data_IF_512058035827
#
_entry.id   IF_512058035827
#
_cell.length_a   1.000
_cell.length_b   1.000
_cell.length_c   1.000
_cell.angle_alpha   90.00
_cell.angle_beta   90.00
_cell.angle_gamma   90.00
#
_symmetry.space_group_name_H-M   'P 1'
#
loop_
_entity.id
_entity.type
_entity.pdbx_description
1 polymer ?
#
# COMPACT_ATOMS: atom_id res chain seq x y z
N UNK A 1 -4.54 -84.65 -23.47
CA UNK A 1 -4.01 -83.77 -24.43
C UNK A 1 -4.71 -82.40 -24.22
N UNK A 2 -3.87 -81.58 -23.87
CA UNK A 2 -3.50 -80.11 -24.21
C UNK A 2 -4.64 -79.10 -23.57
N UNK A 3 -4.77 -77.80 -23.73
CA UNK A 3 -4.49 -77.65 -21.97
C UNK A 3 -5.52 -75.51 -22.80
N UNK A 4 -6.03 -75.29 -21.61
CA UNK A 4 -5.35 -73.52 -21.29
C UNK A 4 -5.71 -72.88 -22.65
N UNK A 5 -7.06 -71.50 -21.83
CA UNK A 5 -6.81 -70.02 -21.97
C UNK A 5 -7.87 -69.40 -21.03
N UNK A 6 -7.34 -68.56 -20.37
CA UNK A 6 -6.33 -67.44 -19.94
C UNK A 6 -7.68 -66.33 -20.53
N UNK A 7 -8.11 -64.93 -19.58
CA UNK A 7 -7.44 -63.55 -19.28
C UNK A 7 -9.01 -62.90 -19.76
N UNK A 8 -8.94 -61.82 -18.20
CA UNK A 8 -10.12 -61.14 -18.64
C UNK A 8 -10.25 -60.43 -17.38
N UNK A 9 -9.28 -60.27 -16.28
CA UNK A 9 -9.26 -59.05 -16.44
C UNK A 9 -9.63 -57.91 -15.82
N UNK A 10 -9.70 -57.27 -14.84
CA UNK A 10 -9.68 -55.96 -13.66
C UNK A 10 -10.44 -54.52 -13.75
N UNK A 11 -11.77 -54.55 -13.09
CA UNK A 11 -11.30 -54.36 -12.17
C UNK A 11 -10.17 -52.70 -11.94
N UNK A 12 -10.96 -51.51 -11.68
CA UNK A 12 -10.49 -50.56 -10.89
C UNK A 12 -10.65 -49.33 -11.37
N UNK A 13 -12.22 -49.19 -11.49
CA UNK A 13 -12.65 -47.71 -11.99
C UNK A 13 -11.90 -46.31 -10.60
N UNK A 14 -12.22 -45.34 -11.08
CA UNK A 14 -11.46 -43.98 -9.80
C UNK A 14 -10.16 -43.71 -9.78
N UNK A 15 -9.98 -42.83 -10.73
CA UNK A 15 -9.37 -41.95 -10.36
C UNK A 15 -9.73 -40.76 -9.80
N UNK A 16 -9.16 -40.58 -8.62
CA UNK A 16 -8.78 -39.76 -7.53
C UNK A 16 -7.29 -38.90 -7.82
N UNK A 17 -7.75 -38.21 -8.96
CA UNK A 17 -6.45 -36.98 -9.03
C UNK A 17 -7.00 -35.99 -7.77
N UNK A 18 -6.81 -36.39 -6.48
CA UNK A 18 -6.19 -35.54 -5.59
C UNK A 18 -5.17 -34.44 -5.69
N UNK A 19 -5.67 -33.69 -7.05
CA UNK A 19 -4.68 -32.44 -7.17
C UNK A 19 -4.68 -31.44 -5.75
N UNK A 20 -3.62 -31.50 -5.08
CA UNK A 20 -3.76 -30.36 -4.03
C UNK A 20 -3.53 -29.41 -4.67
N UNK A 21 -4.10 -28.37 -4.96
CA UNK A 21 -4.84 -27.24 -5.21
C UNK A 21 -4.01 -26.15 -4.33
N UNK A 22 -2.26 -25.86 -4.46
CA UNK A 22 -1.76 -25.59 -3.15
C UNK A 22 -2.27 -24.01 -4.31
N UNK A 23 -3.33 -23.22 -3.53
CA UNK A 23 -3.57 -22.42 -3.71
C UNK A 23 -3.01 -21.42 -2.71
N UNK A 24 -2.37 -20.02 -2.81
CA UNK A 24 -1.14 -19.81 -1.93
C UNK A 24 -1.73 -19.70 -0.47
N UNK A 25 -1.33 -19.66 0.53
CA UNK A 25 -2.05 -19.74 2.17
C UNK A 25 -1.07 -18.63 2.78
N UNK A 26 -0.36 -17.67 1.83
CA UNK A 26 0.40 -17.02 1.76
C UNK A 26 -0.79 -15.60 2.18
N UNK A 27 -2.00 -15.77 1.57
CA UNK A 27 -2.98 -14.28 1.98
C UNK A 27 -3.91 -14.32 2.07
N UNK A 28 -4.29 -15.62 3.31
CA UNK A 28 -5.13 -15.91 4.58
C UNK A 28 -5.00 -14.92 5.27
N UNK A 29 -3.35 -14.63 5.77
CA UNK A 29 -3.27 -14.00 6.87
C UNK A 29 -3.75 -12.75 7.63
N UNK A 30 -3.77 -11.75 6.16
CA UNK A 30 -4.30 -10.68 6.50
C UNK A 30 -5.37 -10.58 6.05
N UNK A 31 -5.91 -11.58 5.19
CA UNK A 31 -7.11 -11.22 4.41
C UNK A 31 -7.49 -10.12 3.59
N UNK A 32 -6.34 -9.51 3.07
CA UNK A 32 -6.43 -8.48 2.02
C UNK A 32 -5.84 -8.57 0.61
N UNK A 33 -7.58 -8.67 0.22
CA UNK A 33 -7.43 -8.75 -1.56
C UNK A 33 -6.64 -7.55 -2.53
N UNK A 34 -5.39 -7.26 -2.02
CA UNK A 34 -4.72 -6.79 -2.90
C UNK A 34 -3.99 -7.38 -3.80
N UNK A 35 -3.52 -6.74 -5.09
CA UNK A 35 -2.56 -7.23 -5.66
C UNK A 35 -1.28 -6.56 -5.30
N UNK A 36 -0.38 -7.33 -4.97
CA UNK A 36 0.99 -6.86 -4.68
C UNK A 36 2.19 -6.44 -6.10
N UNK A 37 1.51 -6.85 -7.04
CA UNK A 37 2.21 -6.90 -8.49
C UNK A 37 1.63 -5.39 -9.08
N UNK A 38 0.81 -5.03 -8.70
CA UNK A 38 -0.23 -3.88 -9.26
C UNK A 38 -0.40 -3.98 -10.82
N UNK A 39 -0.14 -5.01 -11.21
CA UNK A 39 -0.58 -5.19 -12.80
C UNK A 39 -2.25 -4.51 -13.02
N UNK A 40 -3.10 -5.04 -12.56
CA UNK A 40 -4.21 -4.20 -12.80
C UNK A 40 -4.69 -2.51 -12.30
N UNK A 41 -3.85 -2.39 -11.31
CA UNK A 41 -3.94 -0.84 -11.12
C UNK A 41 -2.67 0.00 -11.63
N UNK A 42 -1.62 -0.57 -12.56
CA UNK A 42 -1.16 0.25 -13.71
C UNK A 42 -1.59 -0.05 -15.06
N UNK A 43 -2.88 -0.86 -15.31
CA UNK A 43 -3.31 -1.46 -16.22
C UNK A 43 -4.13 -0.26 -16.64
N UNK A 44 -4.88 0.55 -15.32
CA UNK A 44 -6.08 1.03 -15.55
C UNK A 44 -4.98 2.82 -15.73
N UNK A 45 -4.26 2.58 -14.56
CA UNK A 45 -4.00 4.11 -14.56
C UNK A 45 -2.54 3.76 -15.10
N UNK A 46 -2.31 3.75 -16.65
CA UNK A 46 -1.21 3.31 -17.43
C UNK A 46 -0.37 4.41 -17.25
N UNK A 47 1.05 4.53 -16.70
CA UNK A 47 2.29 5.38 -16.39
C UNK A 47 3.01 5.38 -18.02
N UNK A 48 3.46 6.42 -18.31
CA UNK A 48 4.16 7.14 -19.32
C UNK A 48 5.53 5.90 -19.65
N UNK A 49 5.80 6.09 -20.76
CA UNK A 49 7.55 5.35 -20.91
C UNK A 49 8.87 5.64 -19.61
N UNK A 50 8.34 6.62 -19.94
CA UNK A 50 9.31 8.26 -19.35
C UNK A 50 9.60 7.95 -17.71
N UNK A 51 8.04 7.50 -17.03
CA UNK A 51 8.12 7.49 -15.65
C UNK A 51 9.01 7.30 -14.61
N UNK A 52 9.45 7.47 -14.01
CA UNK A 52 10.37 7.14 -12.77
C UNK A 52 9.99 6.28 -11.95
N UNK A 53 8.85 6.36 -12.17
CA UNK A 53 8.18 4.84 -11.24
C UNK A 53 7.86 3.81 -12.14
N UNK A 54 7.50 4.04 -13.48
CA UNK A 54 7.76 2.10 -14.27
C UNK A 54 9.05 1.90 -13.92
N UNK A 55 10.65 2.90 -14.47
CA UNK A 55 11.39 2.40 -14.63
C UNK A 55 11.96 1.38 -13.23
N UNK A 56 11.58 2.16 -12.16
CA UNK A 56 11.45 1.66 -10.43
C UNK A 56 11.02 -0.54 -10.44
N UNK A 57 9.58 0.05 -10.67
CA UNK A 57 9.58 -1.05 -10.72
C UNK A 57 9.73 -2.03 -11.77
N UNK A 58 10.41 -1.86 -13.12
CA UNK A 58 11.20 -3.01 -13.37
C UNK A 58 12.59 -3.33 -13.19
N UNK A 59 13.18 -2.43 -12.49
CA UNK A 59 14.70 -2.53 -12.02
C UNK A 59 14.29 -3.08 -10.62
N UNK A 60 13.32 -2.99 -9.75
CA UNK A 60 13.22 -3.68 -8.71
C UNK A 60 11.91 -3.96 -8.44
N UNK A 61 11.61 -5.09 -8.48
CA UNK A 61 10.49 -6.42 -8.65
C UNK A 61 10.16 -6.52 -7.30
N UNK A 62 11.29 -6.36 -6.23
CA UNK A 62 10.57 -7.07 -4.88
C UNK A 62 10.23 -6.28 -4.08
N UNK A 63 9.08 -6.22 -3.10
CA UNK A 63 8.41 -5.39 -2.27
C UNK A 63 9.08 -5.26 -0.81
N UNK A 64 9.05 -4.31 -0.13
CA UNK A 64 9.29 -4.36 1.09
C UNK A 64 8.35 -5.07 1.75
N UNK A 65 7.12 -4.95 1.79
CA UNK A 65 5.75 -5.46 2.03
C UNK A 65 5.49 -7.32 2.15
N UNK A 66 6.20 -7.32 1.42
CA UNK A 66 5.44 -9.30 1.06
C UNK A 66 5.71 -9.92 1.82
N UNK A 67 7.21 -10.08 2.55
CA UNK A 67 6.99 -10.91 3.96
C UNK A 67 6.35 -10.76 4.79
N UNK A 68 6.45 -9.45 5.05
CA UNK A 68 5.68 -9.00 6.50
C UNK A 68 3.94 -9.49 6.13
N UNK A 69 3.23 -9.26 5.14
CA UNK A 69 1.86 -9.98 5.06
C UNK A 69 1.40 -11.08 5.14
N UNK A 70 2.47 -11.85 4.16
CA UNK A 70 2.96 -13.10 4.91
C UNK A 70 2.86 -13.67 6.15
N UNK A 71 3.25 -12.96 6.98
CA UNK A 71 3.97 -13.04 8.29
C UNK A 71 3.05 -13.08 9.13
N UNK A 72 2.22 -12.19 8.68
CA UNK A 72 0.70 -11.45 10.03
C UNK A 72 0.13 -12.26 10.61
N UNK A 73 0.22 -12.35 11.79
CA UNK A 73 -0.10 -13.21 12.72
C UNK A 73 -1.09 -12.65 13.86
N UNK A 74 -1.57 -11.42 13.63
CA UNK A 74 -2.40 -10.47 14.39
C UNK A 74 -3.94 -10.56 14.33
N UNK A 75 -5.00 -10.31 15.06
CA UNK A 75 -6.02 -9.72 14.84
C UNK A 75 -6.37 -9.55 13.27
N UNK A 76 -7.61 -9.96 12.63
CA UNK A 76 -7.99 -9.75 11.27
C UNK A 76 -8.20 -8.43 11.21
N UNK A 77 -7.71 -7.63 10.00
CA UNK A 77 -7.31 -6.11 9.59
C UNK A 77 -8.71 -5.96 9.16
N UNK A 78 -9.65 -4.89 9.54
CA UNK A 78 -11.07 -4.77 9.20
C UNK A 78 -10.24 -3.27 8.10
N UNK A 79 -9.32 -2.25 8.43
CA UNK A 79 -8.81 -1.68 7.37
C UNK A 79 -7.36 -1.36 7.55
N UNK A 80 -7.07 -1.18 6.03
CA UNK A 80 -5.51 -1.14 5.95
C UNK A 80 -5.57 -0.04 4.83
N UNK A 81 -4.29 0.34 4.86
CA UNK A 81 -3.47 1.17 4.13
C UNK A 81 -1.98 1.26 3.52
N UNK A 82 -1.72 0.98 2.76
CA UNK A 82 -0.14 0.80 2.38
C UNK A 82 0.39 1.64 1.35
N UNK A 83 1.34 2.50 1.18
CA UNK A 83 2.43 3.44 0.28
C UNK A 83 3.37 2.97 0.68
N UNK A 84 4.00 2.89 -0.80
CA UNK A 84 5.11 1.78 -1.16
C UNK A 84 5.90 2.52 -2.07
N UNK A 85 7.35 2.41 -1.84
CA UNK A 85 7.97 3.25 -2.72
C UNK A 85 9.06 2.31 -3.29
N UNK A 86 9.25 1.44 -4.36
CA UNK A 86 9.91 0.88 -4.66
C UNK A 86 11.14 1.55 -5.47
N UNK A 87 11.97 1.45 -4.02
CA UNK A 87 13.64 2.65 -4.25
C UNK A 87 14.33 1.82 -4.31
N UNK A 88 15.53 1.44 -4.45
CA UNK A 88 16.53 1.13 -4.92
C UNK A 88 17.76 -0.01 -4.53
N UNK A 89 17.68 0.76 -3.48
CA UNK A 89 18.81 -0.36 -2.24
C UNK A 89 17.88 -0.59 -0.71
N UNK A 90 16.74 0.32 -0.47
CA UNK A 90 16.02 0.41 0.83
C UNK A 90 15.12 0.74 0.59
N UNK A 91 14.12 -0.63 -0.03
CA UNK A 91 12.47 -0.58 -0.28
C UNK A 91 12.09 0.06 0.68
N UNK A 92 10.83 1.17 0.88
CA UNK A 92 10.61 1.60 2.09
C UNK A 92 8.74 1.19 1.88
N UNK A 93 8.10 0.86 3.22
CA UNK A 93 6.78 0.89 2.97
C UNK A 93 5.91 0.96 4.32
N UNK A 94 5.06 2.16 4.32
CA UNK A 94 4.32 3.03 5.17
C UNK A 94 2.76 1.76 5.32
N UNK A 95 2.17 1.47 6.74
CA UNK A 95 1.34 0.23 6.21
C UNK A 95 1.08 0.11 7.51
N UNK A 96 -0.86 1.08 7.53
CA UNK A 96 -1.71 1.37 8.21
C UNK A 96 -2.41 0.19 8.35
N UNK A 97 -2.84 -0.28 9.62
CA UNK A 97 -3.97 -1.14 9.94
C UNK A 97 -4.35 -0.89 11.39
N UNK A 98 -6.11 -0.92 11.49
CA UNK A 98 -6.98 -1.08 11.94
C UNK A 98 -7.28 -2.51 11.58
N UNK A 99 -7.39 -2.72 13.32
CA UNK A 99 -8.24 -4.13 13.66
C UNK A 99 -9.32 -3.89 14.33
N UNK A 100 -10.30 -4.79 15.05
CA UNK A 100 -11.22 -4.30 16.24
C UNK A 100 -11.06 -3.66 17.43
N UNK A 101 -9.56 -4.22 17.88
CA UNK A 101 -9.26 -3.95 19.05
C UNK A 101 -8.47 -2.73 18.93
N UNK A 102 -7.45 -2.85 18.06
CA UNK A 102 -6.34 -1.52 18.06
C UNK A 102 -5.85 -1.16 16.65
N UNK A 103 -5.38 0.08 16.29
CA UNK A 103 -4.77 0.43 15.38
C UNK A 103 -3.44 0.79 15.33
N UNK A 104 -2.17 1.10 14.34
CA UNK A 104 -1.06 1.19 14.35
C UNK A 104 -0.39 1.42 12.82
N UNK A 105 0.68 2.07 12.89
CA UNK A 105 0.77 2.77 11.75
C UNK A 105 3.29 1.28 11.81
N UNK A 106 3.29 0.47 10.79
CA UNK A 106 4.18 0.22 10.59
C UNK A 106 5.36 0.80 9.56
N UNK A 107 6.11 1.07 9.85
CA UNK A 107 7.55 1.60 8.77
C UNK A 107 8.00 0.42 8.57
N UNK A 108 7.89 -0.48 7.14
CA UNK A 108 8.63 -1.57 6.92
C UNK A 108 10.00 -0.94 5.77
N UNK A 109 11.11 -1.78 6.46
CA UNK A 109 12.31 -1.46 5.47
C UNK A 109 13.32 -2.64 5.38
N UNK A 110 13.65 -3.06 4.34
CA UNK A 110 14.85 -4.10 4.38
C UNK A 110 15.55 -4.60 5.26
N UNK A 111 16.37 -3.50 6.17
CA UNK A 111 17.49 -3.31 7.53
C UNK A 111 17.10 -2.97 8.55
N UNK A 112 15.73 -3.35 9.01
CA UNK A 112 15.58 -3.11 9.95
C UNK A 112 14.39 -3.39 10.98
N UNK A 113 14.24 -3.85 11.63
CA UNK A 113 12.41 -4.53 12.43
C UNK A 113 11.75 -3.42 12.40
N UNK A 114 10.75 -4.12 12.53
CA UNK A 114 9.26 -2.72 12.07
C UNK A 114 9.23 -1.79 12.83
N UNK A 115 9.41 -1.24 12.51
CA UNK A 115 8.97 0.34 13.87
C UNK A 115 7.62 0.26 13.98
N UNK A 116 7.04 -0.13 14.48
CA UNK A 116 5.37 -0.42 14.18
C UNK A 116 4.43 0.56 15.83
N UNK A 117 4.30 2.14 15.34
CA UNK A 117 4.09 3.10 16.33
C UNK A 117 2.56 2.79 16.59
N UNK A 118 1.73 2.99 17.92
CA UNK A 118 0.31 2.52 17.98
C UNK A 118 -0.16 3.92 17.62
N UNK A 119 -1.54 4.22 16.80
CA UNK A 119 -2.97 4.89 16.61
C UNK A 119 -3.65 4.81 17.29
N UNK A 120 -4.31 5.80 17.32
CA UNK A 120 -6.07 5.94 17.69
C UNK A 120 -6.74 5.33 16.25
N UNK A 121 -7.66 4.33 16.75
CA UNK A 121 -8.38 3.61 16.25
C UNK A 121 -9.61 4.14 15.08
N UNK A 122 -9.91 5.19 15.81
CA UNK A 122 -11.13 5.50 15.28
C UNK A 122 -10.56 6.81 14.51
N UNK A 123 -9.43 7.49 14.52
CA UNK A 123 -8.92 8.55 13.27
C UNK A 123 -7.77 7.69 12.44
N UNK A 124 -7.70 6.36 12.73
CA UNK A 124 -7.00 5.59 11.62
C UNK A 124 -8.41 5.04 10.56
N UNK A 125 -9.08 4.94 11.04
CA UNK A 125 -10.14 4.28 10.45
C UNK A 125 -11.02 5.30 9.45
N UNK A 126 -11.30 6.71 9.64
CA UNK A 126 -11.22 8.01 9.28
C UNK A 126 -10.08 8.00 8.15
N UNK A 127 -8.89 8.36 8.26
CA UNK A 127 -8.33 8.46 7.48
C UNK A 127 -7.68 7.34 6.36
N UNK A 128 -8.17 6.06 6.51
CA UNK A 128 -8.18 5.10 5.29
C UNK A 128 -8.99 5.23 4.37
N UNK A 129 -10.57 5.54 5.35
CA UNK A 129 -11.68 5.88 4.71
C UNK A 129 -11.59 7.38 3.51
N UNK A 130 -11.23 8.48 4.35
CA UNK A 130 -10.66 9.82 3.27
C UNK A 130 -9.65 9.21 2.34
N UNK A 131 -8.88 8.39 2.21
CA UNK A 131 -7.64 8.24 0.63
C UNK A 131 -8.52 7.05 0.30
N UNK A 132 -9.62 6.51 0.75
CA UNK A 132 -10.19 5.80 -0.15
C UNK A 132 -11.36 6.44 -1.08
N UNK A 133 -11.36 7.63 -0.91
CA UNK A 133 -12.53 8.61 -1.87
C UNK A 133 -11.22 9.68 -2.34
N UNK A 134 -10.16 9.15 -2.19
CA UNK A 134 -9.39 10.23 -2.89
C UNK A 134 -10.36 10.29 -4.84
N UNK A 135 -10.29 11.30 -5.52
CA UNK A 135 -10.65 11.56 -6.54
C UNK A 135 -9.38 11.31 -7.28
N UNK A 136 -9.71 9.77 -8.33
CA UNK A 136 -8.58 9.81 -9.07
C UNK A 136 -7.90 11.24 -9.95
N UNK A 137 -6.10 11.21 -10.36
CA UNK A 137 -5.92 11.78 -10.42
C UNK A 137 -6.22 12.41 -12.15
N UNK A 138 -6.05 13.68 -12.41
CA UNK A 138 -6.29 13.95 -13.98
C UNK A 138 -4.95 13.56 -14.49
N UNK A 139 -4.82 13.08 -15.49
CA UNK A 139 -3.25 12.96 -16.23
C UNK A 139 -2.63 14.56 -16.24
N UNK A 140 -1.69 13.88 -15.25
CA UNK A 140 -0.26 15.24 -15.50
C UNK A 140 0.01 15.82 -16.76
N UNK A 141 -0.03 17.21 -17.47
CA UNK A 141 0.52 17.04 -18.87
C UNK A 141 1.71 16.99 -19.09
N UNK A 142 2.71 16.98 -20.32
CA UNK A 142 3.76 16.29 -20.80
C UNK A 142 4.48 17.55 -20.41
N UNK A 143 6.02 17.37 -19.45
CA UNK A 143 6.93 17.93 -19.23
C UNK A 143 7.42 18.57 -18.37
N UNK A 144 5.63 18.90 -17.27
CA UNK A 144 5.66 18.99 -15.84
C UNK A 144 6.50 18.10 -14.99
N UNK A 145 6.83 18.61 -13.76
CA UNK A 145 7.52 17.49 -13.08
C UNK A 145 9.18 16.75 -13.91
N UNK A 146 9.39 16.98 -14.71
CA UNK A 146 10.69 16.48 -15.67
C UNK A 146 11.91 16.61 -14.33
N UNK A 147 12.72 15.48 -13.76
CA UNK A 147 13.77 15.25 -13.16
C UNK A 147 15.60 14.93 -13.76
N UNK A 148 15.49 15.17 -15.01
CA UNK A 148 16.69 14.95 -15.59
C UNK A 148 15.97 14.31 -17.10
N UNK A 149 17.22 14.02 -17.86
CA UNK A 149 16.91 13.21 -19.02
C UNK A 149 17.78 11.91 -19.12
N UNK A 150 17.25 11.33 -19.75
CA UNK A 150 18.15 9.37 -19.89
C UNK A 150 19.15 9.96 -20.90
N UNK A 151 20.25 9.57 -20.27
CA UNK A 151 21.54 10.02 -21.03
C UNK A 151 21.47 9.26 -22.42
N UNK A 152 20.70 7.92 -22.34
CA UNK A 152 20.75 6.83 -23.85
C UNK A 152 19.91 7.45 -24.72
N UNK A 153 18.63 8.08 -24.37
CA UNK A 153 17.75 8.38 -25.18
C UNK A 153 17.36 10.29 -25.75
N UNK A 154 17.68 10.69 -24.53
CA UNK A 154 17.61 12.25 -24.91
C UNK A 154 15.94 12.24 -24.54
N UNK A 155 15.44 11.41 -23.63
CA UNK A 155 13.94 11.37 -23.36
C UNK A 155 14.03 11.95 -22.10
N UNK A 156 12.94 13.42 -21.43
CA UNK A 156 13.18 13.81 -20.06
C UNK A 156 12.64 12.91 -18.97
N UNK A 157 13.10 12.89 -18.04
CA UNK A 157 12.46 11.73 -17.14
C UNK A 157 11.44 12.11 -16.02
N UNK A 158 10.26 12.10 -16.28
CA UNK A 158 9.18 12.59 -15.32
C UNK A 158 9.12 11.60 -13.63
N UNK A 159 8.85 12.71 -12.81
CA UNK A 159 8.73 12.09 -12.08
C UNK A 159 7.46 12.90 -11.26
N UNK A 160 6.36 12.36 -11.68
CA UNK A 160 5.01 12.38 -11.65
C UNK A 160 4.47 11.43 -10.37
N UNK A 161 4.69 10.46 -11.21
CA UNK A 161 4.52 9.27 -9.68
C UNK A 161 5.34 8.81 -9.13
N UNK A 162 5.59 8.39 -7.72
CA UNK A 162 6.88 7.68 -6.89
C UNK A 162 6.33 6.89 -5.83
N UNK A 163 5.31 6.50 -5.50
CA UNK A 163 4.69 5.35 -4.83
C UNK A 163 3.54 5.06 -5.24
N UNK A 164 3.06 3.60 -4.69
CA UNK A 164 2.06 2.55 -4.76
C UNK A 164 1.17 2.88 -3.93
N UNK A 165 -0.08 2.94 -3.66
CA UNK A 165 -0.68 3.07 -2.69
C UNK A 165 -1.64 1.63 -2.95
N UNK A 166 -2.05 0.97 -1.90
CA UNK A 166 -3.07 -0.01 -1.69
C UNK A 166 -3.83 0.22 -0.53
N UNK A 167 -5.21 0.05 0.06
CA UNK A 167 -6.68 0.27 0.48
C UNK A 167 -7.21 -0.98 0.22
N UNK A 168 -8.03 -1.02 2.01
CA UNK A 168 -9.00 -1.61 1.60
C UNK A 168 -9.68 -1.38 3.16
N UNK A 169 -11.35 -1.44 3.03
CA UNK A 169 -11.96 -0.88 3.88
C UNK A 169 -13.62 -1.12 3.43
N UNK A 170 -14.38 -1.95 4.84
CA UNK A 170 -15.66 -1.84 4.16
C UNK A 170 -15.68 -2.74 2.98
N UNK A 171 -14.71 -3.73 2.94
CA UNK A 171 -14.87 -5.03 1.90
C UNK A 171 -14.16 -4.62 0.59
N UNK A 172 -14.08 -3.11 0.17
CA UNK A 172 -13.50 -2.70 -0.85
C UNK A 172 -12.22 -2.40 -0.67
N UNK A 173 -11.70 -2.44 -2.23
CA UNK A 173 -10.26 -2.07 -2.50
C UNK A 173 -9.71 -1.14 -3.55
N UNK A 174 -8.87 -0.31 -3.02
CA UNK A 174 -8.36 0.80 -4.38
C UNK A 174 -6.87 0.11 -4.02
N UNK A 175 -6.22 0.42 -5.68
CA UNK A 175 -4.91 0.40 -5.47
C UNK A 175 -4.31 1.16 -6.97
N UNK A 176 -3.65 2.13 -6.82
CA UNK A 176 -3.27 3.44 -8.00
C UNK A 176 -1.69 3.63 -7.34
N UNK A 177 -1.45 4.15 -8.78
CA UNK A 177 -0.12 5.44 -8.37
C UNK A 177 -0.81 6.37 -7.36
N UNK A 178 0.34 7.09 -7.03
CA UNK A 178 0.41 8.09 -5.57
C UNK A 178 1.29 9.04 -6.42
N UNK A 179 0.59 10.44 -6.94
CA UNK A 179 1.41 11.59 -7.69
C UNK A 179 2.08 12.08 -6.70
N UNK A 180 3.43 12.55 -7.10
CA UNK A 180 4.05 13.10 -6.09
C UNK A 180 3.30 14.57 -5.72
N UNK A 181 2.51 15.58 -6.01
CA UNK A 181 1.86 16.22 -6.14
C UNK A 181 0.70 15.75 -4.55
N UNK A 182 0.61 14.97 -4.88
CA UNK A 182 -0.49 14.45 -3.72
C UNK A 182 0.44 14.22 -1.98
N UNK A 183 1.45 13.86 -2.03
CA UNK A 183 2.64 13.76 -1.07
C UNK A 183 3.35 14.97 -0.72
N UNK A 184 3.28 15.38 -1.55
CA UNK A 184 3.93 17.31 -0.97
C UNK A 184 5.41 16.51 -1.04
N UNK A 185 6.20 15.87 -1.88
CA UNK A 185 7.11 14.94 -2.20
C UNK A 185 7.87 16.33 -2.75
N UNK A 186 8.49 17.18 -2.57
CA UNK A 186 9.75 18.19 -2.79
C UNK A 186 9.10 19.18 -3.49
N UNK A 187 9.64 20.24 -3.26
CA UNK A 187 9.57 21.99 -4.17
C UNK A 187 8.78 21.94 -5.28
N UNK A 188 8.16 21.01 -5.74
CA UNK A 188 7.29 20.96 -7.05
C UNK A 188 5.91 21.50 -6.36
N UNK A 189 5.56 21.07 -5.35
CA UNK A 189 4.05 21.72 -4.83
C UNK A 189 4.00 22.73 -4.48
N UNK A 190 5.11 23.58 -4.42
CA UNK A 190 5.70 25.01 -4.38
C UNK A 190 4.65 25.80 -5.55
N UNK A 191 5.04 25.24 -7.18
CA UNK A 191 4.31 25.65 -8.50
C UNK A 191 2.93 25.26 -8.30
N UNK A 192 2.65 24.51 -7.95
CA UNK A 192 1.09 24.04 -8.00
C UNK A 192 0.22 23.80 -7.16
N UNK A 193 0.47 24.97 -6.06
CA UNK A 193 -0.46 24.95 -5.03
C UNK A 193 -1.97 24.96 -5.31
N UNK A 194 -2.41 25.64 -6.63
CA UNK A 194 -4.02 25.92 -7.16
C UNK A 194 -4.57 24.39 -7.60
N UNK A 195 -3.68 23.15 -7.50
CA UNK A 195 -4.10 22.11 -7.92
C UNK A 195 -4.93 21.37 -7.52
N UNK A 196 -6.15 21.08 -6.84
CA UNK A 196 -7.56 20.51 -6.15
C UNK A 196 -7.00 19.23 -5.63
N UNK A 197 -5.62 18.44 -5.90
CA UNK A 197 -4.88 17.50 -4.99
C UNK A 197 -3.82 17.63 -4.86
N UNK A 198 -3.20 18.64 -4.82
CA UNK A 198 -1.52 19.24 -4.41
C UNK A 198 -1.92 19.05 -2.24
N UNK A 199 -0.74 17.98 -2.08
CA UNK A 199 -1.01 18.37 -0.79
C UNK A 199 -1.96 17.60 0.10
N UNK A 200 -2.94 16.59 -0.81
CA UNK A 200 -3.92 16.21 -0.03
C UNK A 200 -3.85 14.84 0.88
N UNK A 201 -2.91 14.20 0.59
CA UNK A 201 -2.31 12.60 1.26
C UNK A 201 -1.35 13.40 2.36
N UNK A 202 -0.76 14.52 2.17
CA UNK A 202 -0.18 15.19 3.53
C UNK A 202 -0.74 15.54 4.56
N UNK A 203 -2.04 16.57 4.28
CA UNK A 203 -3.30 17.03 4.57
C UNK A 203 -4.01 16.12 5.17
N UNK A 204 -4.16 14.58 5.17
CA UNK A 204 -5.00 13.61 5.35
C UNK A 204 -3.95 12.62 6.67
N UNK A 205 -3.06 12.80 6.25
CA UNK A 205 -1.52 12.15 7.68
C UNK A 205 -1.83 12.91 8.17
N UNK A 206 -1.38 14.56 8.47
CA UNK A 206 -1.69 15.71 9.12
C UNK A 206 -2.84 15.24 10.29
N UNK A 207 -4.00 15.34 9.54
CA UNK A 207 -5.33 14.83 10.35
C UNK A 207 -5.38 13.51 11.15
N UNK A 208 -4.39 12.64 10.80
CA UNK A 208 -4.55 11.33 11.43
C UNK A 208 -3.51 11.26 12.71
N UNK A 209 -2.36 12.36 12.45
CA UNK A 209 -1.41 12.61 13.10
C UNK A 209 -1.64 14.12 14.10
N UNK A 210 -3.01 14.24 14.09
CA UNK A 210 -3.16 15.67 14.72
C UNK A 210 -2.29 16.13 15.77
N UNK A 211 -1.47 16.54 15.78
CA UNK A 211 -0.85 17.05 16.66
C UNK A 211 -1.95 18.30 17.53
N UNK A 212 -2.70 17.86 18.15
CA UNK A 212 -3.60 18.66 18.87
C UNK A 212 -3.27 19.77 19.65
N UNK A 213 -3.08 20.82 19.65
CA UNK A 213 -2.98 22.08 20.20
C UNK A 213 -3.87 21.86 21.22
N UNK A 214 -5.21 21.65 20.94
CA UNK A 214 -6.49 21.35 21.43
C UNK A 214 -6.26 20.58 22.82
N UNK A 215 -5.58 20.09 22.86
CA UNK A 215 -4.92 18.78 23.85
C UNK A 215 -4.17 20.08 25.00
N UNK A 216 -3.22 20.62 24.61
CA UNK A 216 -2.53 21.55 25.81
C UNK A 216 -3.79 22.74 25.99
N UNK A 217 -4.63 23.37 25.71
CA UNK A 217 -5.27 23.96 25.74
C UNK A 217 -6.49 23.67 27.48
N UNK A 218 -6.61 22.11 27.44
CA UNK A 218 -7.36 21.32 28.72
C UNK A 218 -6.70 20.68 29.62
N UNK A 219 -5.21 21.99 29.65
CA UNK A 219 -4.84 21.96 31.54
C UNK A 219 -5.86 22.54 32.37
N UNK A 220 -6.59 21.30 33.28
CA UNK A 220 -7.66 22.27 34.68
C UNK A 220 -6.42 23.25 35.10
N UNK A 221 -6.65 24.02 35.27
CA UNK A 221 -6.24 25.04 35.65
C UNK A 221 -5.76 24.44 37.29
N UNK A 222 -4.64 23.97 37.89
CA UNK A 222 -4.83 23.77 39.32
C UNK A 222 -5.82 24.61 40.27
N UNK A 223 -6.80 23.97 40.72
CA UNK A 223 -7.75 24.90 41.62
C UNK A 223 -7.05 25.24 42.90
N UNK A 224 -6.81 26.36 42.68
CA UNK A 224 -5.90 27.32 43.94
C UNK A 224 -6.61 26.96 44.99
N UNK A 225 -6.40 25.87 46.02
CA UNK A 225 -7.04 26.31 47.12
C UNK A 225 -5.78 26.64 48.03
N UNK A 226 -6.45 27.67 48.80
CA UNK A 226 -5.96 27.97 49.84
C UNK A 226 -5.77 29.70 50.29
N UNK A 227 -6.40 30.51 50.82
CA UNK A 227 -6.16 29.99 51.79
C UNK A 227 -7.44 31.52 53.28
N UNK A 228 -8.12 31.26 54.05
CA UNK A 228 -8.76 32.10 55.29
C UNK A 228 -8.09 33.57 54.92
#
# INVERSE_FOLDING_TARGET
>A
MTPANRCGLLLAGCLVLAGCLSIPRAQAAANLKWDLTYKEALRRHRLRDNEMLRYLLTRYPKRAIQERLASYSGEPIEASLLLEAPESKHPMATWYIRTRSAARVCVVTNDREDDCQPLDPARTEAFIREVMHFAPLDPVPDGEHAVGVDKATGTPILMNYYQLLSVSIDGRTLQRPVATLETGMTGMVARDKRHPHAGRMLDALNRLFQLDEASRARKPEPATERGQ
#
